data_IF_646003306680
#
_entry.id   IF_646003306680
#
_cell.length_a   1.000
_cell.length_b   1.000
_cell.length_c   1.000
_cell.angle_alpha   90.00
_cell.angle_beta   90.00
_cell.angle_gamma   90.00
#
_symmetry.space_group_name_H-M   'P 1'
#
loop_
_entity.id
_entity.type
_entity.pdbx_description
1 polymer ?
#
# COMPACT_ATOMS: atom_id res chain seq x y z
N UNK A 1 -14.70 -5.52 20.12
CA UNK A 1 -13.60 -5.66 19.24
C UNK A 1 -13.19 -4.34 19.59
N UNK A 2 -11.29 -4.48 20.17
CA UNK A 2 -10.65 -3.44 20.05
C UNK A 2 -9.98 -3.73 18.84
N UNK A 3 -9.83 -3.06 17.23
CA UNK A 3 -9.50 -3.28 16.79
C UNK A 3 -7.98 -1.64 16.29
N UNK A 4 -6.92 -2.17 16.88
CA UNK A 4 -5.67 -1.23 17.02
C UNK A 4 -5.23 -0.71 15.61
N UNK A 5 -5.43 0.88 15.44
CA UNK A 5 -5.10 1.23 14.33
C UNK A 5 -3.69 1.29 13.77
N UNK A 6 -3.50 0.98 12.22
CA UNK A 6 -2.41 0.35 12.05
C UNK A 6 -1.50 1.86 11.35
N UNK A 7 -0.31 2.36 12.07
CA UNK A 7 0.22 3.89 11.25
C UNK A 7 1.57 2.80 10.77
N UNK A 8 1.82 2.95 9.15
CA UNK A 8 2.98 2.21 8.92
C UNK A 8 4.33 3.95 8.74
N UNK A 9 5.64 3.23 8.84
CA UNK A 9 6.27 4.18 8.48
C UNK A 9 6.28 4.44 6.89
N UNK A 10 6.65 6.23 6.69
CA UNK A 10 6.68 6.47 5.11
C UNK A 10 7.50 5.25 4.00
N UNK A 11 8.62 4.83 4.57
CA UNK A 11 9.63 3.71 4.08
C UNK A 11 9.63 2.53 4.04
N UNK A 12 8.09 2.07 4.54
CA UNK A 12 8.16 0.56 4.73
C UNK A 12 8.38 0.08 3.87
N UNK A 13 7.95 0.27 2.53
CA UNK A 13 8.15 -0.87 1.58
C UNK A 13 9.40 -0.93 0.46
N UNK A 14 10.38 0.11 0.80
CA UNK A 14 11.81 0.60 0.31
C UNK A 14 12.06 -0.28 -0.20
N UNK A 15 12.94 -0.61 -1.51
CA UNK A 15 13.83 -1.42 -2.31
C UNK A 15 12.47 -2.66 -2.25
N UNK A 16 11.12 -2.31 -2.36
CA UNK A 16 10.45 -3.76 -2.34
C UNK A 16 9.98 -3.69 -4.18
N UNK A 17 9.77 -4.67 -4.91
CA UNK A 17 9.45 -4.73 -5.83
C UNK A 17 7.69 -5.88 -6.08
N UNK A 18 7.00 -5.06 -6.21
CA UNK A 18 5.31 -5.15 -5.95
C UNK A 18 4.24 -5.39 -7.15
N UNK A 19 3.89 -6.68 -7.57
CA UNK A 19 3.30 -6.57 -8.34
C UNK A 19 1.82 -6.48 -8.13
N UNK A 20 0.81 -5.58 -8.64
CA UNK A 20 -0.88 -5.34 -8.49
C UNK A 20 -1.33 -5.84 -9.74
N UNK A 21 -2.52 -6.70 -9.32
CA UNK A 21 -2.81 -6.96 -10.32
C UNK A 21 -4.53 -6.07 -10.31
N UNK A 22 -4.91 -5.65 -11.96
CA UNK A 22 -6.49 -4.83 -11.42
C UNK A 22 -5.84 -3.58 -10.88
N UNK A 23 -5.09 -3.00 -11.13
CA UNK A 23 -4.54 -1.54 -10.62
C UNK A 23 -5.19 -0.59 -11.10
N UNK A 24 -5.90 -1.01 -12.50
CA UNK A 24 -6.52 0.09 -13.23
C UNK A 24 -7.43 1.57 -12.54
N UNK A 25 -8.38 0.45 -11.35
CA UNK A 25 -9.65 0.97 -10.63
C UNK A 25 -9.71 0.98 -9.61
N UNK A 26 -10.46 1.35 -8.73
CA UNK A 26 -10.90 1.08 -7.11
C UNK A 26 -9.92 0.73 -5.70
N UNK A 27 -9.94 -0.39 -5.19
CA UNK A 27 -9.25 -1.07 -4.08
C UNK A 27 -7.51 -1.62 -4.84
N UNK A 28 -7.50 -2.01 -6.29
CA UNK A 28 -6.45 -2.08 -6.76
C UNK A 28 -5.39 -0.82 -7.03
N UNK A 29 -5.91 -0.07 -7.98
CA UNK A 29 -5.74 1.55 -7.88
C UNK A 29 -5.35 2.20 -6.57
N UNK A 30 -6.44 2.05 -5.66
CA UNK A 30 -5.88 2.93 -4.38
C UNK A 30 -4.77 2.01 -3.44
N UNK A 31 -4.39 0.63 -3.71
CA UNK A 31 -3.23 -0.36 -2.93
C UNK A 31 -1.89 0.36 -3.92
N UNK A 32 -1.77 0.30 -5.06
CA UNK A 32 -0.94 0.71 -5.96
C UNK A 32 -0.49 1.82 -5.97
N UNK A 33 -1.13 2.96 -5.61
CA UNK A 33 -1.21 4.25 -4.99
C UNK A 33 -0.30 4.46 -3.58
N UNK A 34 -0.42 3.83 -2.70
CA UNK A 34 -0.28 3.94 -1.46
C UNK A 34 0.85 3.16 -0.82
N UNK A 35 1.09 1.78 -1.50
CA UNK A 35 2.39 1.44 -1.79
C UNK A 35 3.69 2.17 -2.41
N UNK A 36 3.19 2.20 -3.81
CA UNK A 36 4.20 3.79 -4.32
C UNK A 36 4.88 4.66 -3.00
N UNK A 37 3.38 5.30 -2.12
CA UNK A 37 3.69 6.58 -1.03
C UNK A 37 4.59 5.80 -0.16
N UNK A 38 4.87 4.49 0.13
CA UNK A 38 5.53 4.00 1.78
C UNK A 38 6.82 3.65 0.88
N UNK A 39 7.38 3.79 -0.19
CA UNK A 39 8.67 3.38 -0.75
C UNK A 39 8.78 2.06 -1.62
#
# INVERSE_FOLDING_TARGET
MKYSEYQPRPDLLKDRIILITGAGDGIGRAAALSYALHG
#
